data_IF_260810770179
#
_entry.id   IF_260810770179
#
_cell.length_a   1.000
_cell.length_b   1.000
_cell.length_c   1.000
_cell.angle_alpha   90.00
_cell.angle_beta   90.00
_cell.angle_gamma   90.00
#
_symmetry.space_group_name_H-M   'P 1'
#
loop_
_entity.id
_entity.type
_entity.pdbx_description
1 polymer ?
#
# COMPACT_ATOMS: atom_id res chain seq x y z
N UNK A 1 -18.72 27.51 9.97
CA UNK A 1 -18.69 26.41 9.80
C UNK A 1 -18.18 25.26 10.65
N UNK A 2 -19.24 24.29 11.33
CA UNK A 2 -17.74 23.99 11.70
C UNK A 2 -17.58 22.44 11.95
N UNK A 3 -16.44 22.33 10.78
CA UNK A 3 -15.40 20.99 10.72
C UNK A 3 -15.61 19.84 11.53
N UNK A 4 -16.07 18.98 10.27
CA UNK A 4 -16.43 17.20 11.05
C UNK A 4 -14.99 17.34 11.97
N UNK A 5 -15.29 16.69 13.22
CA UNK A 5 -14.27 16.41 13.98
C UNK A 5 -13.36 14.89 13.60
N UNK A 6 -12.50 15.14 12.60
CA UNK A 6 -11.70 13.82 12.30
C UNK A 6 -11.13 13.26 13.54
N UNK A 7 -11.76 12.05 13.65
CA UNK A 7 -11.41 11.27 15.30
C UNK A 7 -9.79 10.95 14.64
N UNK A 8 -8.95 11.62 15.01
CA UNK A 8 -7.54 11.42 15.46
C UNK A 8 -6.82 10.02 15.49
N UNK A 9 -7.08 8.90 14.63
CA UNK A 9 -7.16 7.53 15.03
C UNK A 9 -5.68 7.20 15.37
N UNK A 10 -5.46 6.86 16.71
CA UNK A 10 -4.22 6.67 17.08
C UNK A 10 -3.42 6.08 16.71
N UNK A 11 -1.91 5.96 16.94
CA UNK A 11 -0.78 5.04 16.13
C UNK A 11 -0.94 3.37 16.43
N UNK A 12 -1.57 3.50 17.82
CA UNK A 12 -2.26 1.75 18.19
C UNK A 12 -2.95 1.43 17.49
N UNK A 13 -3.93 1.86 17.56
CA UNK A 13 -5.40 1.50 16.74
C UNK A 13 -4.98 0.93 15.06
N UNK A 14 -3.75 1.65 14.82
CA UNK A 14 -3.88 2.16 13.32
C UNK A 14 -2.89 0.71 13.00
N UNK A 15 -2.22 0.62 13.96
CA UNK A 15 -1.17 -0.55 14.00
C UNK A 15 -2.25 -2.15 14.52
N UNK A 16 -2.91 -1.71 15.03
CA UNK A 16 -4.21 -2.68 15.61
C UNK A 16 -5.03 -3.06 14.34
N UNK A 17 -5.25 -2.38 13.69
CA UNK A 17 -6.17 -2.94 12.01
C UNK A 17 -5.53 -3.03 11.19
N UNK A 18 -4.12 -2.57 11.14
CA UNK A 18 -2.77 -3.27 9.61
C UNK A 18 -2.51 -4.17 10.36
N UNK A 19 -2.40 -5.05 11.51
CA UNK A 19 -2.30 -6.56 12.20
C UNK A 19 -2.75 -7.66 11.74
N UNK A 20 -4.38 -6.79 10.81
CA UNK A 20 -5.02 -7.69 10.12
C UNK A 20 -4.58 -8.46 9.34
N UNK A 21 -3.53 -7.37 8.76
CA UNK A 21 -3.08 -8.14 7.21
C UNK A 21 -1.67 -9.01 7.76
N UNK A 22 -1.09 -8.65 8.21
CA UNK A 22 0.27 -9.72 8.66
C UNK A 22 0.26 -10.80 8.55
N UNK A 23 1.32 -11.26 7.80
CA UNK A 23 1.46 -12.69 7.23
C UNK A 23 0.20 -13.32 6.15
N UNK A 24 -0.20 -12.21 5.56
CA UNK A 24 -1.20 -13.20 4.87
C UNK A 24 -0.81 -13.39 3.56
N UNK A 25 -0.76 -14.18 3.17
CA UNK A 25 -0.11 -14.35 1.16
C UNK A 25 -1.03 -13.61 0.32
N UNK A 26 -2.55 -13.67 0.81
CA UNK A 26 -3.65 -12.86 0.02
C UNK A 26 -4.17 -12.24 0.49
N UNK A 27 -4.39 -10.79 -0.14
CA UNK A 27 -5.58 -9.67 0.62
C UNK A 27 -6.60 -10.30 1.10
N UNK A 28 -7.43 -10.43 1.61
CA UNK A 28 -8.73 -10.64 2.00
C UNK A 28 -9.64 -9.84 1.24
N UNK A 29 -10.95 -10.55 1.33
CA UNK A 29 -11.82 -9.50 0.32
C UNK A 29 -12.16 -8.76 1.35
N UNK A 30 -12.19 -7.38 1.18
CA UNK A 30 -13.03 -6.77 2.24
C UNK A 30 -14.11 -5.58 2.16
N UNK A 31 -15.45 -5.72 2.67
CA UNK A 31 -16.36 -4.79 2.43
C UNK A 31 -15.82 -3.16 2.53
N UNK A 32 -16.66 -2.47 1.47
CA UNK A 32 -16.26 -1.22 1.06
C UNK A 32 -16.43 -0.43 2.19
N UNK A 33 -17.34 -0.54 3.32
CA UNK A 33 -17.63 0.09 4.11
C UNK A 33 -16.34 -0.12 5.20
N UNK A 34 -15.21 -0.65 5.08
CA UNK A 34 -13.98 -1.47 5.72
C UNK A 34 -13.13 -0.54 5.60
N UNK A 35 -12.47 -0.13 4.23
CA UNK A 35 -11.89 0.85 3.12
C UNK A 35 -11.27 1.77 3.96
N UNK A 36 -12.47 2.72 4.25
CA UNK A 36 -12.02 3.90 4.91
C UNK A 36 -10.71 3.93 6.15
N UNK A 37 -11.43 3.24 6.69
CA UNK A 37 -10.79 2.56 8.63
C UNK A 37 -9.50 2.16 8.18
N UNK A 38 -9.11 1.55 6.59
CA UNK A 38 -7.83 0.60 6.32
C UNK A 38 -7.22 2.05 6.01
N UNK A 39 -7.36 2.79 5.10
CA UNK A 39 -7.07 3.66 4.30
C UNK A 39 -6.05 4.85 5.39
N UNK A 40 -7.67 5.45 6.64
CA UNK A 40 -6.73 6.08 7.49
C UNK A 40 -5.83 5.41 8.40
N UNK A 41 -5.95 4.05 8.79
CA UNK A 41 -4.70 3.37 9.37
C UNK A 41 -3.23 3.56 8.63
N UNK A 42 -3.38 3.34 7.86
CA UNK A 42 -2.50 3.31 6.22
C UNK A 42 -1.66 4.50 6.28
N UNK A 43 -2.21 5.65 6.04
CA UNK A 43 -1.85 7.15 5.91
C UNK A 43 -1.27 7.46 7.63
N UNK A 44 -2.17 7.15 8.30
CA UNK A 44 -1.47 7.44 9.74
C UNK A 44 0.02 6.93 9.99
N UNK A 45 0.15 5.79 9.76
CA UNK A 45 1.89 5.22 10.02
C UNK A 45 2.28 5.74 8.58
N UNK A 46 2.07 5.79 7.61
CA UNK A 46 2.87 6.11 6.74
C UNK A 46 3.54 7.96 7.15
N UNK A 47 2.83 8.45 7.40
CA UNK A 47 3.29 9.64 7.46
C UNK A 47 4.17 9.91 9.04
N UNK A 48 4.41 8.66 9.71
CA UNK A 48 5.70 8.39 10.56
C UNK A 48 6.91 7.64 10.07
N UNK A 49 6.72 7.40 8.83
CA UNK A 49 8.02 7.18 8.16
C UNK A 49 8.70 8.50 6.94
N UNK A 50 9.81 8.43 6.52
CA UNK A 50 10.57 9.00 5.72
C UNK A 50 10.15 8.78 4.51
N UNK A 51 9.93 7.46 4.03
CA UNK A 51 8.93 7.30 2.65
C UNK A 51 8.77 5.62 2.62
N UNK A 52 7.81 5.22 1.74
CA UNK A 52 7.33 3.77 1.55
C UNK A 52 8.43 3.19 0.38
N UNK A 53 8.45 1.65 0.52
CA UNK A 53 8.66 0.87 -0.65
C UNK A 53 6.77 0.25 -0.81
N UNK A 54 7.04 0.32 -1.97
CA UNK A 54 5.49 -0.83 -2.28
C UNK A 54 6.19 -2.02 -2.72
N UNK A 55 5.41 -2.99 -2.49
CA UNK A 55 5.48 -4.58 -3.33
C UNK A 55 4.18 -4.80 -3.91
N UNK A 56 3.33 -4.91 -5.17
CA UNK A 56 2.43 -5.16 -5.55
C UNK A 56 2.06 -6.65 -6.57
N UNK A 57 1.97 -7.38 -5.60
CA UNK A 57 1.32 -8.90 -6.45
C UNK A 57 0.06 -9.01 -6.98
N UNK A 58 -0.37 -9.11 -8.57
CA UNK A 58 -1.55 -8.82 -9.55
C UNK A 58 -1.37 -10.14 -10.00
N UNK A 59 -2.58 -10.89 -10.38
CA UNK A 59 -3.28 -11.81 -12.13
C UNK A 59 -3.04 -10.71 -12.65
N UNK A 60 -2.96 -9.63 -13.36
CA UNK A 60 -2.56 -9.07 -14.43
C UNK A 60 -1.84 -7.49 -14.47
N UNK A 61 -1.71 -7.08 -15.30
CA UNK A 61 -0.52 -5.66 -15.63
C UNK A 61 -1.37 -4.40 -15.28
N UNK A 62 -3.09 -4.61 -15.48
CA UNK A 62 -3.62 -3.89 -15.78
C UNK A 62 -4.10 -3.83 -13.98
N UNK A 63 -4.48 -4.59 -13.14
CA UNK A 63 -4.77 -4.53 -11.86
C UNK A 63 -3.32 -3.78 -11.26
N UNK A 64 -2.38 -4.30 -11.41
CA UNK A 64 -1.15 -3.94 -10.74
C UNK A 64 -0.78 -2.39 -10.90
N UNK A 65 -1.10 -2.35 -11.94
CA UNK A 65 -0.69 -0.61 -12.51
C UNK A 65 -1.89 -0.07 -11.76
N UNK A 66 -3.30 0.22 -11.67
CA UNK A 66 -4.17 0.48 -10.87
C UNK A 66 -3.82 0.79 -9.76
N UNK A 67 -3.32 -0.47 -8.52
CA UNK A 67 -3.21 -0.64 -7.37
C UNK A 67 -1.65 0.87 -7.23
N UNK A 68 -0.35 0.10 -8.49
CA UNK A 68 0.43 0.92 -8.10
C UNK A 68 0.04 2.46 -8.24
N UNK A 69 -0.70 3.52 -9.12
CA UNK A 69 -1.12 4.62 -9.33
C UNK A 69 -1.97 5.00 -7.97
N UNK A 70 -3.13 4.12 -7.71
CA UNK A 70 -3.96 4.49 -6.83
C UNK A 70 -3.67 4.82 -4.94
N UNK A 71 -2.45 3.95 -5.16
CA UNK A 71 -1.66 3.58 -3.44
C UNK A 71 -0.46 4.76 -3.85
N UNK A 72 0.03 4.94 -4.89
CA UNK A 72 1.05 6.17 -4.90
C UNK A 72 0.71 7.45 -4.73
N UNK A 73 -0.68 7.65 -5.31
CA UNK A 73 -1.35 8.84 -5.48
C UNK A 73 -1.62 9.43 -3.50
N UNK A 74 -2.10 7.95 -3.42
CA UNK A 74 -2.59 8.55 -2.10
C UNK A 74 -1.93 9.01 -0.62
N UNK A 75 -0.44 8.19 -0.85
CA UNK A 75 0.79 8.29 -0.13
C UNK A 75 1.73 10.05 -0.47
N UNK A 76 0.91 10.62 -1.53
CA UNK A 76 2.27 11.45 -2.01
C UNK A 76 3.18 11.29 -2.82
N UNK A 77 3.18 10.44 -3.58
CA UNK A 77 4.30 10.21 -4.72
C UNK A 77 3.49 10.12 -6.11
N UNK A 78 4.82 10.68 -7.19
CA UNK A 78 4.23 10.08 -8.68
C UNK A 78 5.25 9.35 -9.46
N UNK A 79 4.58 8.06 -9.53
CA UNK A 79 4.92 6.94 -9.84
C UNK A 79 5.16 7.04 -11.50
N UNK A 80 6.33 6.51 -11.83
CA UNK A 80 6.40 6.01 -13.86
C UNK A 80 5.28 5.42 -14.43
N UNK A 81 4.38 6.10 -14.76
CA UNK A 81 3.38 4.75 -15.52
C UNK A 81 3.47 4.27 -16.64
N UNK A 82 4.74 4.89 -17.17
CA UNK A 82 5.52 4.07 -18.59
C UNK A 82 5.84 2.93 -18.27
N UNK A 83 4.86 1.66 -18.67
CA UNK A 83 5.50 0.28 -18.02
C UNK A 83 5.55 -0.82 -19.11
N UNK A 84 5.59 -1.80 -19.24
CA UNK A 84 6.21 -3.13 -19.90
C UNK A 84 4.61 -2.99 -20.02
N UNK A 85 3.83 -3.83 -21.14
CA UNK A 85 2.91 -4.59 -20.95
C UNK A 85 3.02 -6.25 -21.35
N UNK A 86 3.19 -6.73 -20.05
CA UNK A 86 3.39 -8.41 -19.54
C UNK A 86 2.44 -8.92 -19.61
N UNK A 87 2.26 -10.32 -19.97
CA UNK A 87 1.03 -11.03 -20.18
C UNK A 87 1.37 -12.09 -18.88
N UNK A 88 -0.16 -12.26 -18.46
CA UNK A 88 -0.29 -12.43 -17.01
C UNK A 88 -0.03 -12.47 -15.53
N UNK A 89 0.58 -12.78 -14.71
CA UNK A 89 0.36 -12.19 -12.94
C UNK A 89 1.61 -11.12 -13.07
N UNK A 90 1.77 -10.35 -12.56
CA UNK A 90 3.39 -9.02 -12.39
C UNK A 90 3.24 -8.89 -11.07
N UNK A 91 4.77 -8.84 -10.82
CA UNK A 91 5.27 -8.13 -9.21
C UNK A 91 5.68 -6.95 -9.68
N UNK A 92 5.21 -6.07 -9.33
CA UNK A 92 5.14 -4.70 -9.25
C UNK A 92 6.00 -3.91 -7.53
N UNK A 93 7.56 -3.12 -8.04
CA UNK A 93 8.15 -2.96 -6.98
C UNK A 93 8.62 -1.35 -6.83
N UNK A 94 7.56 -0.38 -6.68
CA UNK A 94 8.04 1.02 -6.62
C UNK A 94 8.60 1.58 -4.89
N UNK A 95 9.63 2.51 -5.46
CA UNK A 95 10.63 2.83 -4.28
C UNK A 95 10.33 4.84 -4.12
N UNK A 96 9.52 4.58 -3.55
CA UNK A 96 9.28 6.13 -2.93
C UNK A 96 10.01 7.08 -2.68
N UNK A 97 11.53 6.56 -2.02
CA UNK A 97 12.08 7.28 -2.28
C UNK A 97 13.45 8.01 -3.69
N UNK A 98 13.17 7.18 -4.50
CA UNK A 98 13.87 7.25 -5.45
C UNK A 98 12.83 7.55 -6.84
N UNK A 99 11.59 7.11 -6.31
CA UNK A 99 10.23 6.79 -7.55
C UNK A 99 10.76 5.77 -9.11
N UNK A 100 11.60 5.23 -8.34
CA UNK A 100 12.15 3.94 -9.77
C UNK A 100 10.92 2.73 -9.14
N UNK A 101 10.29 2.47 -10.53
CA UNK A 101 9.29 1.25 -10.36
C UNK A 101 9.97 0.64 -11.48
N UNK A 102 9.78 -1.08 -10.20
CA UNK A 102 10.09 -2.54 -12.02
C UNK A 102 9.29 -3.33 -11.68
N UNK A 103 8.62 -3.68 -12.87
CA UNK A 103 7.77 -4.80 -13.03
C UNK A 103 8.19 -5.96 -13.90
N UNK A 104 7.77 -7.03 -13.27
CA UNK A 104 8.37 -8.17 -13.65
C UNK A 104 6.58 -9.32 -13.62
N UNK A 105 7.03 -10.75 -14.37
CA UNK A 105 6.66 -11.36 -14.53
C UNK A 105 6.57 -12.41 -12.97
N UNK A 106 5.51 -12.75 -12.73
CA UNK A 106 5.36 -13.22 -11.18
C UNK A 106 4.67 -14.41 -11.06
N UNK A 107 5.49 -15.50 -10.72
CA UNK A 107 4.97 -16.55 -10.65
C UNK A 107 4.49 -17.71 -9.14
N UNK A 108 4.47 -16.43 -8.63
CA UNK A 108 4.57 -16.85 -6.96
C UNK A 108 2.80 -16.13 -6.38
N UNK A 109 2.79 -16.87 -5.53
CA UNK A 109 1.09 -17.08 -4.72
C UNK A 109 0.59 -15.77 -4.36
N UNK A 110 1.27 -15.18 -3.74
CA UNK A 110 0.72 -13.57 -3.01
C UNK A 110 0.24 -13.16 -3.86
N UNK A 111 -0.99 -12.08 -3.48
CA UNK A 111 -1.73 -10.90 -4.54
C UNK A 111 -2.27 -10.35 -2.82
N UNK A 112 -2.17 -8.72 -3.76
CA UNK A 112 -2.38 -7.72 -2.67
C UNK A 112 -0.98 -6.44 -2.77
N UNK A 113 -0.81 -5.69 -1.85
CA UNK A 113 0.33 -4.51 -1.86
C UNK A 113 0.83 -4.93 -0.47
N UNK A 114 2.04 -5.10 -0.38
CA UNK A 114 3.05 -4.65 0.68
C UNK A 114 3.64 -3.08 0.86
N UNK A 115 2.87 -2.76 2.03
CA UNK A 115 3.95 -1.16 2.06
C UNK A 115 5.05 -1.32 3.22
N UNK A 116 6.21 -1.60 2.52
CA UNK A 116 7.14 -1.33 3.70
C UNK A 116 7.66 0.45 4.35
N UNK A 117 7.00 0.66 5.31
CA UNK A 117 7.75 2.55 5.87
C UNK A 117 9.01 1.75 6.25
N UNK A 118 10.11 2.98 5.81
CA UNK A 118 11.07 3.59 6.11
C UNK A 118 11.68 4.92 7.19
N UNK A 119 12.41 4.74 7.90
CA UNK A 119 12.63 6.16 9.12
C UNK A 119 13.69 5.82 9.21
N UNK A 120 14.55 7.22 8.90
CA UNK A 120 15.83 7.06 9.50
C UNK A 120 15.90 7.56 11.01
N UNK A 121 14.78 8.40 11.27
CA UNK A 121 14.70 8.82 12.65
C UNK A 121 14.46 7.79 13.90
N UNK A 122 15.33 8.08 15.22
CA UNK A 122 14.51 7.49 16.36
C UNK A 122 12.77 7.73 16.50
N UNK A 123 12.35 6.55 16.52
CA UNK A 123 11.18 6.26 16.75
C UNK A 123 10.08 6.79 15.77
N UNK A 124 10.60 6.83 14.65
CA UNK A 124 9.58 6.41 13.67
C UNK A 124 9.37 4.91 13.01
N UNK A 125 8.41 4.92 11.99
CA UNK A 125 7.83 3.87 11.39
C UNK A 125 8.99 3.45 10.67
N UNK A 126 9.30 1.91 10.99
CA UNK A 126 9.91 0.74 10.00
C UNK A 126 9.66 -0.60 10.02
N UNK A 127 8.16 -0.73 9.61
CA UNK A 127 7.00 -1.94 9.53
C UNK A 127 6.97 -1.68 8.06
N UNK A 128 6.21 -3.40 8.01
CA UNK A 128 5.90 -3.73 6.46
C UNK A 128 4.34 -4.46 7.03
N UNK A 129 3.53 -3.36 6.21
CA UNK A 129 1.94 -4.21 6.40
C UNK A 129 1.17 -4.63 4.99
N UNK A 130 0.86 -5.90 5.11
CA UNK A 130 -0.17 -6.44 4.23
C UNK A 130 0.19 -7.99 4.46
N UNK A 131 -0.04 -8.38 3.23
CA UNK A 131 -0.81 -7.83 1.65
C UNK A 131 -2.05 -7.42 1.91
N UNK A 132 -2.54 -5.40 1.42
CA UNK A 132 -2.94 -5.65 1.44
C UNK A 132 -4.15 -5.13 0.44
N UNK A 133 -5.29 -4.58 -0.01
CA UNK A 133 -6.45 -4.83 -0.93
C UNK A 133 -5.54 -4.11 -2.00
N UNK A 134 -5.95 -5.00 -3.51
CA UNK A 134 -5.24 -4.30 -4.78
C UNK A 134 -6.25 -2.70 -4.91
N UNK A 135 -7.40 -3.13 -4.56
CA UNK A 135 -8.04 -1.92 -4.63
C UNK A 135 -8.53 -1.13 -3.50
N UNK A 136 -7.51 -0.92 -2.92
CA UNK A 136 -7.92 -0.12 -1.67
C UNK A 136 -8.25 0.91 -1.49
N UNK A 137 -7.50 1.69 -2.31
CA UNK A 137 -7.64 3.48 -2.97
C UNK A 137 -8.63 3.66 -3.94
N UNK A 138 -9.36 2.98 -4.67
CA UNK A 138 -10.03 3.00 -5.49
C UNK A 138 -11.55 3.61 -5.07
#
# INVERSE_FOLDING_TARGET
MPTPNYSTLTVEEAKKILSKFTCLDIAPPIKPSEKPAIRQALLSLTNLSDYQILGICADTAAEGMMAMKTYSHALGYDPNTDLPEIEGPVYIKCNGKTGLCHFDSYFGHHRGVLVSCQSQKKGGVNEMYGHLPLDLFV
#
